data_IF_537848680953
#
_entry.id   IF_537848680953
#
_cell.length_a   1.000
_cell.length_b   1.000
_cell.length_c   1.000
_cell.angle_alpha   90.00
_cell.angle_beta   90.00
_cell.angle_gamma   90.00
#
_symmetry.space_group_name_H-M   'P 1'
#
loop_
_entity.id
_entity.type
_entity.pdbx_description
1 polymer ?
#
# COMPACT_ATOMS: atom_id res chain seq x y z
N UNK A 1 23.66 -0.63 -22.47
CA UNK A 1 23.54 -0.60 -21.02
C UNK A 1 22.76 0.66 -20.24
N UNK A 2 22.59 1.63 -20.76
CA UNK A 2 22.17 2.45 -20.07
C UNK A 2 20.35 2.46 -19.49
N UNK A 3 19.79 1.72 -20.48
CA UNK A 3 18.58 1.58 -20.27
C UNK A 3 18.49 0.38 -18.98
N UNK A 4 19.23 -0.48 -18.74
CA UNK A 4 19.42 -2.02 -17.84
C UNK A 4 19.32 -0.47 -16.18
N UNK A 5 20.61 0.03 -16.25
CA UNK A 5 21.27 1.13 -15.58
C UNK A 5 19.91 1.75 -14.59
N UNK A 6 18.87 2.46 -15.86
CA UNK A 6 18.33 3.37 -15.55
C UNK A 6 17.09 2.01 -14.59
N UNK A 7 16.56 1.57 -15.38
CA UNK A 7 15.59 0.40 -15.34
C UNK A 7 15.82 -0.25 -13.66
N UNK A 8 16.91 -0.67 -13.07
CA UNK A 8 17.76 -1.09 -11.45
C UNK A 8 17.64 -0.06 -10.90
N UNK A 9 18.01 1.38 -11.25
CA UNK A 9 17.49 2.54 -10.50
C UNK A 9 16.13 2.50 -9.91
N UNK A 10 15.40 2.61 -10.93
CA UNK A 10 13.87 2.88 -10.90
C UNK A 10 13.14 1.52 -9.61
N UNK A 11 13.99 0.14 -10.13
CA UNK A 11 13.32 -0.74 -9.37
C UNK A 11 13.48 -0.86 -7.58
N UNK A 12 14.90 -0.51 -7.58
CA UNK A 12 15.21 0.31 -6.23
C UNK A 12 14.95 1.26 -5.54
N UNK A 13 14.77 2.08 -6.13
CA UNK A 13 13.82 3.31 -5.46
C UNK A 13 12.65 2.67 -5.27
N UNK A 14 11.44 1.92 -6.20
CA UNK A 14 10.57 1.16 -5.75
C UNK A 14 10.41 0.45 -4.36
N UNK A 15 11.47 -0.52 -4.41
CA UNK A 15 11.61 -0.96 -3.54
C UNK A 15 12.07 -0.56 -1.89
N UNK A 16 13.09 0.11 -2.33
CA UNK A 16 12.94 1.62 -0.92
C UNK A 16 11.51 2.18 -0.53
N UNK A 17 11.12 2.46 -1.29
CA UNK A 17 9.77 3.40 -0.95
C UNK A 17 8.58 2.83 -0.68
N UNK A 18 8.27 1.47 -1.15
CA UNK A 18 7.53 0.55 -0.85
C UNK A 18 7.52 -0.30 0.48
N UNK A 19 6.88 -0.03 2.05
CA UNK A 19 6.95 -0.32 3.06
C UNK A 19 5.50 -1.07 3.37
N UNK A 20 5.61 -1.92 4.65
CA UNK A 20 4.40 -3.04 4.84
C UNK A 20 4.12 -2.57 6.84
N UNK A 21 3.51 -1.66 6.48
CA UNK A 21 3.36 -1.08 8.09
C UNK A 21 2.95 -2.33 9.08
N UNK A 22 3.18 -2.39 10.44
CA UNK A 22 2.83 -2.97 11.20
C UNK A 22 1.17 -2.47 11.86
N UNK A 23 1.02 -1.03 11.76
CA UNK A 23 -0.31 -0.61 12.65
C UNK A 23 -0.42 0.35 11.60
N UNK A 24 -1.58 0.77 11.84
CA UNK A 24 -2.48 2.27 11.20
C UNK A 24 -1.77 3.89 11.68
N UNK A 25 -1.30 3.66 12.39
CA UNK A 25 -0.18 4.77 12.58
C UNK A 25 1.03 4.90 12.12
N UNK A 26 1.64 3.81 11.93
CA UNK A 26 2.67 3.73 10.72
C UNK A 26 2.13 3.80 9.51
N UNK A 27 1.06 3.43 9.22
CA UNK A 27 0.67 3.53 7.88
C UNK A 27 0.44 4.63 7.59
N UNK A 28 -0.18 6.02 8.35
CA UNK A 28 -0.40 7.31 8.06
C UNK A 28 0.86 7.68 7.98
N UNK A 29 2.07 7.93 8.57
CA UNK A 29 3.37 7.96 8.42
C UNK A 29 4.21 7.76 6.69
N UNK A 30 3.92 6.38 6.68
CA UNK A 30 4.06 5.94 5.27
C UNK A 30 3.76 6.37 4.25
N UNK A 31 2.34 6.38 3.81
CA UNK A 31 1.79 7.10 2.75
C UNK A 31 1.77 8.66 2.84
N UNK A 32 2.14 9.47 3.50
CA UNK A 32 2.58 10.92 3.10
C UNK A 32 3.70 11.22 2.29
N UNK A 33 4.67 9.99 1.79
CA UNK A 33 6.04 9.83 1.17
C UNK A 33 6.04 8.95 0.72
N UNK A 34 5.50 7.67 0.92
CA UNK A 34 5.52 6.52 0.35
C UNK A 34 4.67 5.81 -0.80
N UNK A 35 4.60 4.42 -0.21
CA UNK A 35 3.83 3.48 -0.57
C UNK A 35 3.42 2.31 0.35
N UNK A 36 2.56 2.24 0.91
CA UNK A 36 2.22 1.10 1.86
C UNK A 36 1.74 -0.03 1.06
N UNK A 37 2.03 -1.28 1.28
CA UNK A 37 1.68 -2.92 0.96
C UNK A 37 0.74 -3.15 2.06
N UNK A 38 -0.31 -3.13 2.13
CA UNK A 38 -1.38 -3.74 3.07
C UNK A 38 -2.61 -4.57 2.92
N UNK A 39 -3.18 -5.15 3.98
CA UNK A 39 -4.30 -5.84 3.91
C UNK A 39 -5.53 -5.08 3.82
N UNK A 40 -6.45 -5.18 2.64
CA UNK A 40 -7.97 -4.66 2.74
C UNK A 40 -8.67 -5.61 3.02
N UNK A 41 -9.87 -4.68 3.39
CA UNK A 41 -10.79 -6.04 3.39
C UNK A 41 -12.02 -5.86 2.32
N UNK A 42 -11.60 -4.71 1.59
CA UNK A 42 -12.38 -4.57 0.20
C UNK A 42 -14.10 -3.56 0.44
N UNK A 43 -13.96 -3.23 1.41
CA UNK A 43 -15.32 -2.24 1.98
C UNK A 43 -14.99 -0.83 1.74
N UNK A 44 -15.94 -0.61 0.81
CA UNK A 44 -15.79 1.03 0.52
C UNK A 44 -16.04 2.23 1.16
N UNK A 45 -16.66 1.44 2.46
CA UNK A 45 -16.64 2.94 3.55
C UNK A 45 -15.01 3.04 4.61
N UNK A 46 -14.50 1.57 4.35
CA UNK A 46 -13.32 1.66 4.88
C UNK A 46 -12.02 2.27 4.81
N UNK A 47 -12.03 2.32 2.60
CA UNK A 47 -11.32 2.81 2.16
C UNK A 47 -11.56 4.33 1.96
N UNK A 48 -13.22 4.75 1.89
CA UNK A 48 -13.20 6.26 2.67
C UNK A 48 -12.75 6.83 3.30
N UNK A 49 -13.01 5.97 4.55
CA UNK A 49 -12.03 6.84 5.87
C UNK A 49 -10.85 6.61 5.60
N UNK A 50 -10.12 5.50 5.33
CA UNK A 50 -8.90 6.00 4.89
C UNK A 50 -8.59 7.40 3.69
N UNK A 51 -8.96 7.42 2.95
CA UNK A 51 -9.05 8.68 2.16
C UNK A 51 -9.13 9.57 2.84
N UNK A 52 -10.36 9.89 3.62
CA UNK A 52 -10.48 10.91 4.38
C UNK A 52 -9.63 11.30 5.09
N UNK A 53 -8.87 10.64 5.79
CA UNK A 53 -7.99 10.96 6.97
C UNK A 53 -6.55 11.13 6.24
N UNK A 54 -6.32 10.27 5.60
CA UNK A 54 -4.42 10.01 5.19
C UNK A 54 -4.41 10.80 3.71
N UNK A 55 -5.43 11.17 2.92
CA UNK A 55 -5.67 11.52 1.58
C UNK A 55 -4.76 10.56 0.29
N UNK A 56 -4.53 9.20 0.99
CA UNK A 56 -3.78 8.03 0.46
C UNK A 56 -5.25 7.31 -0.04
N UNK A 57 -5.38 6.66 -1.23
CA UNK A 57 -6.22 5.60 -2.09
C UNK A 57 -5.73 4.54 -2.23
N UNK A 58 -5.84 3.46 -2.04
CA UNK A 58 -5.96 2.38 -2.92
C UNK A 58 -5.27 2.55 -4.91
N UNK A 59 -3.96 1.78 -5.17
CA UNK A 59 -3.45 2.43 -6.33
C UNK A 59 -3.56 1.44 -7.05
N UNK A 60 -3.35 0.18 -6.53
CA UNK A 60 -3.63 -1.24 -7.04
C UNK A 60 -4.08 -2.69 -6.29
N UNK A 61 -4.41 -3.50 -6.47
CA UNK A 61 -4.24 -4.61 -6.25
C UNK A 61 -3.44 -5.58 -6.79
N UNK A 62 -1.73 -5.98 -6.20
CA UNK A 62 -1.43 -6.71 -7.39
C UNK A 62 -1.37 -7.75 -7.52
N UNK A 63 -1.61 -8.17 -9.03
CA UNK A 63 -1.72 -9.66 -9.72
C UNK A 63 -1.00 -11.01 -9.33
N UNK A 64 -0.10 -10.48 -8.49
CA UNK A 64 0.70 -11.59 -7.96
C UNK A 64 0.63 -11.27 -6.20
N UNK A 65 -0.52 -11.88 -5.43
CA UNK A 65 -0.56 -12.22 -4.28
C UNK A 65 -0.14 -12.76 -3.70
N UNK A 66 0.48 -13.15 -2.41
CA UNK A 66 0.94 -14.23 -1.80
C UNK A 66 -0.23 -14.61 -1.31
N UNK A 67 -1.07 -15.13 -1.62
CA UNK A 67 -2.37 -15.62 -0.88
C UNK A 67 -2.44 -15.23 0.41
N UNK A 68 -2.94 -16.45 1.21
CA UNK A 68 -3.36 -16.36 2.67
C UNK A 68 -4.80 -14.95 2.87
N UNK A 69 -4.55 -15.11 4.80
CA UNK A 69 -5.23 -13.99 5.11
C UNK A 69 -4.52 -13.07 6.21
N UNK A 70 -4.82 -12.26 6.34
CA UNK A 70 -4.56 -10.80 7.15
C UNK A 70 -5.86 -9.96 7.41
N UNK A 71 -5.44 -9.04 8.19
CA UNK A 71 -5.82 -8.19 9.11
C UNK A 71 -6.23 -7.03 8.54
N UNK A 72 -6.97 -5.76 7.73
CA UNK A 72 -7.34 -5.11 7.18
C UNK A 72 -6.66 -3.87 8.16
N UNK A 73 -5.47 -2.85 7.60
CA UNK A 73 -4.97 -1.72 8.30
C UNK A 73 -5.80 -1.15 9.22
N UNK A 74 -7.25 -0.64 8.51
CA UNK A 74 -7.91 0.21 9.40
C UNK A 74 -9.20 -0.56 10.01
N UNK A 75 -9.85 -1.17 9.69
CA UNK A 75 -10.73 -1.71 10.39
C UNK A 75 -10.93 -3.04 11.34
N UNK A 76 -9.73 -3.91 11.36
CA UNK A 76 -9.38 -4.88 12.09
C UNK A 76 -9.86 -6.15 11.39
N UNK A 77 -10.90 -5.79 10.75
CA UNK A 77 -11.68 -6.93 9.51
C UNK A 77 -10.49 -8.27 9.21
N UNK A 78 -11.23 -9.16 8.92
CA UNK A 78 -10.11 -10.16 7.55
C UNK A 78 -10.25 -9.70 6.41
N UNK A 79 -8.71 -10.09 5.68
CA UNK A 79 -8.94 -9.64 4.65
C UNK A 79 -8.18 -10.37 3.71
N UNK A 80 -8.86 -10.59 2.44
CA UNK A 80 -7.63 -12.04 1.82
C UNK A 80 -6.77 -11.28 0.84
N UNK A 81 -7.08 -9.81 0.51
CA UNK A 81 -6.13 -8.84 -0.82
C UNK A 81 -5.38 -8.37 -0.13
N UNK A 82 -4.05 -8.09 -0.44
CA UNK A 82 -3.09 -6.76 -0.02
C UNK A 82 -3.36 -5.77 -1.43
N UNK A 83 -3.14 -4.45 -0.89
CA UNK A 83 -3.36 -3.61 -1.88
C UNK A 83 -2.10 -2.47 -1.27
N UNK A 84 -1.96 -1.68 -2.59
CA UNK A 84 -0.86 -0.78 -2.69
C UNK A 84 -1.89 0.92 -1.96
N UNK A 85 -1.29 0.97 -1.31
CA UNK A 85 -1.58 2.66 -0.40
C UNK A 85 -0.64 3.93 -1.39
N UNK A 86 -0.97 4.79 -1.35
CA UNK A 86 -0.43 6.32 -1.24
C UNK A 86 -0.83 7.36 -1.71
N UNK A 87 -0.79 8.37 -1.48
CA UNK A 87 -1.37 10.04 -1.94
C UNK A 87 -0.89 10.07 -3.64
N UNK A 88 -2.27 10.40 -3.69
CA UNK A 88 -1.84 10.61 -5.63
C UNK A 88 -2.00 12.03 -5.63
N UNK A 89 -1.12 12.57 -6.91
CA UNK A 89 -0.64 13.88 -7.30
C UNK A 89 -2.20 14.78 -7.50
#
# INVERSE_FOLDING_TARGET
>A
DIQISIFHRAQAFLEENTHQPDDYEEFKQIVKSGWADVWLCGDVECETEIKAETKATTRCIPLKQPGGEGVCIHCGRSATERAIFARAY
#
